data_IF_318264720879
#
_entry.id   IF_318264720879
#
_cell.length_a   1.000
_cell.length_b   1.000
_cell.length_c   1.000
_cell.angle_alpha   90.00
_cell.angle_beta   90.00
_cell.angle_gamma   90.00
#
_symmetry.space_group_name_H-M   'P 1'
#
loop_
_entity.id
_entity.type
_entity.pdbx_description
1 polymer ?
#
# COMPACT_ATOMS: atom_id res chain seq x y z
N UNK A 1 -44.28 68.77 2.94
CA UNK A 1 -42.41 68.40 3.28
C UNK A 1 -42.54 66.68 2.50
N UNK A 2 -41.50 66.92 1.67
CA UNK A 2 -40.92 66.13 0.65
C UNK A 2 -39.67 65.22 1.64
N UNK A 3 -39.60 64.06 1.52
CA UNK A 3 -38.73 63.20 1.84
C UNK A 3 -38.32 63.13 0.39
N UNK A 4 -36.50 62.46 0.83
CA UNK A 4 -35.94 62.50 -0.37
C UNK A 4 -34.98 60.78 -0.39
N UNK A 5 -35.68 59.48 -0.77
CA UNK A 5 -35.15 58.63 -0.70
C UNK A 5 -33.58 58.58 -1.54
N UNK A 6 -32.70 58.17 -0.81
CA UNK A 6 -31.19 58.04 -1.09
C UNK A 6 -31.20 56.17 -0.98
N UNK A 7 -31.18 55.86 -2.54
CA UNK A 7 -30.42 54.62 -3.03
C UNK A 7 -28.65 54.56 -2.39
N UNK A 8 -28.53 53.65 -1.83
CA UNK A 8 -27.09 52.55 -1.50
C UNK A 8 -27.35 51.88 -2.47
N UNK A 9 -26.59 52.20 -4.21
CA UNK A 9 -26.41 51.02 -4.86
C UNK A 9 -24.53 50.04 -3.51
N UNK A 10 -24.90 49.40 -3.80
CA UNK A 10 -23.82 48.30 -2.56
C UNK A 10 -23.34 47.60 -4.07
N UNK A 11 -22.35 47.79 -4.84
CA UNK A 11 -22.39 46.90 -5.86
C UNK A 11 -21.38 45.79 -5.23
N UNK A 12 -21.69 44.83 -4.69
CA UNK A 12 -20.67 43.08 -5.05
C UNK A 12 -20.28 42.97 -5.93
N UNK A 13 -18.58 43.32 -6.02
CA UNK A 13 -18.32 42.66 -7.01
C UNK A 13 -17.52 41.39 -6.54
N UNK A 14 -18.74 40.38 -7.12
CA UNK A 14 -17.85 38.78 -7.26
C UNK A 14 -17.03 38.43 -7.72
N UNK A 15 -15.45 38.62 -7.01
CA UNK A 15 -14.53 37.98 -7.86
C UNK A 15 -14.34 36.28 -8.15
N UNK A 16 -15.11 36.20 -9.30
CA UNK A 16 -14.82 34.49 -9.46
C UNK A 16 -13.20 34.40 -10.31
N UNK A 17 -12.54 33.87 -9.75
CA UNK A 17 -10.95 33.65 -9.79
C UNK A 17 -11.49 32.37 -11.12
N UNK A 18 -11.53 32.51 -12.27
CA UNK A 18 -11.18 31.21 -12.66
C UNK A 18 -9.65 30.56 -13.10
N UNK A 19 -9.49 29.65 -12.38
CA UNK A 19 -8.68 29.13 -12.58
C UNK A 19 -8.25 27.98 -14.00
N UNK A 20 -7.53 28.49 -14.74
CA UNK A 20 -7.66 28.40 -16.10
C UNK A 20 -6.32 27.31 -15.87
N UNK A 21 -6.97 25.89 -15.73
CA UNK A 21 -6.40 25.05 -16.12
C UNK A 21 -5.60 24.61 -17.43
N UNK A 22 -4.40 25.20 -17.66
CA UNK A 22 -3.15 24.91 -18.74
C UNK A 22 -2.83 23.50 -18.73
N UNK A 23 -3.22 22.74 -19.51
CA UNK A 23 -2.84 21.50 -19.70
C UNK A 23 -1.61 21.85 -20.89
N UNK A 24 -0.43 21.97 -20.04
CA UNK A 24 0.63 21.97 -20.49
C UNK A 24 1.00 20.64 -21.70
N UNK A 25 0.98 21.05 -22.57
CA UNK A 25 1.55 19.73 -23.69
C UNK A 25 3.30 19.20 -23.38
N UNK A 26 2.78 18.30 -22.94
CA UNK A 26 4.55 17.07 -22.14
C UNK A 26 5.01 17.78 -23.32
N UNK A 27 6.38 18.22 -23.07
CA UNK A 27 7.71 18.38 -24.15
C UNK A 27 7.71 17.39 -24.04
N UNK A 28 8.52 16.56 -25.30
CA UNK A 28 8.74 14.71 -25.06
C UNK A 28 9.99 14.90 -24.08
N UNK A 29 10.10 13.61 -23.12
CA UNK A 29 11.05 13.62 -22.08
C UNK A 29 12.43 13.77 -22.56
N UNK A 30 13.01 14.64 -22.08
CA UNK A 30 14.82 14.47 -22.28
C UNK A 30 14.94 13.43 -22.19
N UNK A 31 15.91 12.67 -23.00
CA UNK A 31 17.10 11.49 -23.26
C UNK A 31 17.17 11.35 -21.66
N UNK A 32 17.20 9.94 -21.37
CA UNK A 32 18.28 10.10 -19.63
C UNK A 32 19.60 10.01 -19.91
N UNK A 33 19.91 10.95 -18.55
CA UNK A 33 21.44 11.00 -18.73
C UNK A 33 22.28 9.43 -18.98
N UNK A 34 23.48 9.47 -19.71
CA UNK A 34 23.85 7.86 -20.43
C UNK A 34 24.82 7.88 -19.26
N UNK A 35 25.21 8.45 -17.88
CA UNK A 35 26.06 8.10 -16.90
C UNK A 35 25.23 7.44 -15.58
N UNK A 36 24.40 7.04 -16.08
CA UNK A 36 22.94 6.79 -14.46
C UNK A 36 22.72 6.91 -13.25
N UNK A 37 23.47 8.53 -12.86
CA UNK A 37 23.68 9.20 -11.98
C UNK A 37 21.96 9.81 -11.87
N UNK A 38 21.13 9.68 -11.03
CA UNK A 38 19.99 9.86 -10.76
C UNK A 38 20.10 10.83 -9.57
N UNK A 39 19.13 11.82 -9.94
CA UNK A 39 19.27 13.46 -8.87
C UNK A 39 18.51 12.55 -7.20
N UNK A 40 19.75 12.50 -6.32
CA UNK A 40 19.64 12.46 -4.61
C UNK A 40 18.55 12.68 -4.73
N UNK A 41 17.84 14.04 -4.99
CA UNK A 41 16.55 14.24 -4.52
C UNK A 41 15.33 14.37 -5.41
N UNK A 42 15.06 13.27 -5.69
CA UNK A 42 14.22 12.59 -6.45
C UNK A 42 13.93 11.71 -5.75
N UNK A 43 12.74 10.96 -5.46
CA UNK A 43 12.01 9.76 -4.93
C UNK A 43 12.90 8.64 -6.05
N UNK A 44 13.07 7.78 -5.63
CA UNK A 44 14.00 6.24 -5.95
C UNK A 44 12.88 5.81 -6.39
N UNK A 45 12.58 5.69 -7.82
CA UNK A 45 11.68 5.09 -8.57
C UNK A 45 12.21 4.11 -9.17
N UNK A 46 12.05 2.66 -8.55
CA UNK A 46 12.45 1.09 -8.27
C UNK A 46 11.58 0.95 -9.80
N UNK A 47 12.06 0.89 -10.84
CA UNK A 47 11.82 0.64 -12.27
C UNK A 47 11.80 -1.00 -11.82
N UNK A 48 10.67 -1.72 -11.42
CA UNK A 48 10.31 -3.18 -11.71
C UNK A 48 10.04 -3.77 -13.11
N UNK A 49 10.39 -3.31 -13.92
CA UNK A 49 10.46 -3.93 -15.31
C UNK A 49 11.19 -3.25 -16.37
N UNK A 50 10.91 -3.78 -17.71
CA UNK A 50 11.84 -3.55 -18.89
C UNK A 50 10.98 -2.15 -19.35
N UNK A 51 12.31 -1.02 -19.61
CA UNK A 51 11.69 0.36 -20.27
C UNK A 51 10.57 -0.02 -21.17
N UNK A 52 9.35 0.39 -20.88
CA UNK A 52 7.72 0.11 -21.62
C UNK A 52 6.83 -0.58 -20.98
N UNK A 53 7.11 -1.29 -19.79
CA UNK A 53 6.22 -1.91 -19.40
C UNK A 53 4.91 -1.22 -18.73
N UNK A 54 3.68 -1.23 -19.44
CA UNK A 54 2.74 -0.06 -18.96
C UNK A 54 2.15 -0.10 -17.52
N UNK A 55 2.46 -1.31 -17.22
CA UNK A 55 1.91 -1.77 -15.60
C UNK A 55 2.67 -0.81 -14.79
N UNK A 56 4.16 -0.81 -14.84
CA UNK A 56 5.24 -0.14 -14.15
C UNK A 56 4.99 1.13 -14.60
N UNK A 57 4.21 1.64 -15.28
CA UNK A 57 4.17 2.97 -15.62
C UNK A 57 2.53 3.69 -14.75
N UNK A 58 2.06 2.49 -15.06
CA UNK A 58 0.54 2.94 -14.31
C UNK A 58 0.61 3.02 -12.85
N UNK A 59 1.63 2.33 -12.18
CA UNK A 59 1.96 1.88 -10.86
C UNK A 59 2.64 3.09 -10.34
N UNK A 60 3.45 3.75 -10.79
CA UNK A 60 4.40 5.09 -10.61
C UNK A 60 3.73 6.45 -10.70
N UNK A 61 2.17 6.16 -11.99
CA UNK A 61 1.42 7.38 -11.87
C UNK A 61 0.89 7.20 -10.41
N UNK A 62 0.10 6.16 -10.55
CA UNK A 62 -0.99 6.07 -9.18
C UNK A 62 -0.06 6.24 -7.91
N UNK A 63 1.60 5.75 -7.77
CA UNK A 63 2.25 6.58 -6.62
C UNK A 63 2.16 7.87 -6.42
N UNK A 64 3.03 8.37 -7.43
CA UNK A 64 2.88 10.29 -7.66
C UNK A 64 1.48 10.61 -7.62
N UNK A 65 0.48 10.24 -7.93
CA UNK A 65 -0.92 10.77 -7.49
C UNK A 65 -1.18 10.97 -6.24
N UNK A 66 -1.10 9.25 -5.80
CA UNK A 66 -1.27 9.31 -4.40
C UNK A 66 -0.28 10.58 -3.26
N UNK A 67 0.95 10.75 -3.45
CA UNK A 67 2.24 11.26 -2.79
C UNK A 67 1.18 12.94 -3.38
N UNK A 68 0.72 13.60 -4.58
CA UNK A 68 0.84 14.65 -4.89
C UNK A 68 -0.80 15.17 -3.87
N UNK A 69 -1.61 14.25 -4.23
CA UNK A 69 -3.09 14.05 -2.94
C UNK A 69 -2.39 14.39 -1.48
N UNK A 70 -1.38 13.69 -1.39
CA UNK A 70 -1.02 13.68 0.56
C UNK A 70 -0.41 15.13 0.46
N UNK A 71 0.34 15.84 -0.46
CA UNK A 71 1.28 17.00 -0.26
C UNK A 71 -0.38 17.88 -0.19
N UNK A 72 -0.99 18.21 -1.21
CA UNK A 72 -2.39 18.67 -1.37
C UNK A 72 -3.15 18.78 -0.08
N UNK A 73 -3.30 17.99 0.39
CA UNK A 73 -4.39 17.39 2.05
C UNK A 73 -3.48 17.98 2.54
N UNK A 74 -2.28 17.65 3.12
CA UNK A 74 -1.37 18.41 4.33
C UNK A 74 -1.08 20.21 4.35
N UNK A 75 -1.22 20.54 2.77
CA UNK A 75 -1.23 22.26 2.68
C UNK A 75 -2.49 22.58 2.72
N UNK A 76 -3.68 22.30 2.70
CA UNK A 76 -4.86 22.22 2.87
C UNK A 76 -5.16 22.32 4.52
N UNK A 77 -4.75 21.21 5.38
CA UNK A 77 -5.35 21.21 6.39
C UNK A 77 -3.64 22.11 6.96
N UNK A 78 -3.06 22.31 7.36
CA UNK A 78 -2.16 23.68 7.57
C UNK A 78 -2.76 25.09 7.46
N UNK A 79 -3.55 25.06 6.17
CA UNK A 79 -4.12 26.69 5.88
C UNK A 79 -5.38 26.80 6.21
N UNK A 80 -5.40 25.67 6.82
CA UNK A 80 -7.35 25.42 7.57
C UNK A 80 -6.82 25.91 9.13
N UNK A 81 -5.45 25.00 9.53
CA UNK A 81 -5.07 25.64 10.88
C UNK A 81 -4.53 27.35 10.84
N UNK A 82 -4.11 27.00 10.24
CA UNK A 82 -3.41 28.85 10.06
C UNK A 82 -4.47 29.85 10.46
N UNK A 83 -5.83 29.73 9.91
CA UNK A 83 -7.02 29.96 9.70
C UNK A 83 -7.91 30.11 11.01
N UNK A 84 -7.05 29.04 11.91
CA UNK A 84 -7.94 28.82 13.10
C UNK A 84 -9.52 27.96 12.84
N UNK A 85 -9.58 27.35 11.95
CA UNK A 85 -11.06 26.63 11.49
C UNK A 85 -10.56 25.22 11.68
N UNK A 86 -9.46 24.70 11.74
CA UNK A 86 -9.38 23.35 12.31
C UNK A 86 -8.78 23.39 13.51
N UNK A 87 -8.87 22.00 14.59
CA UNK A 87 -8.14 21.95 15.66
C UNK A 87 -7.06 21.69 15.45
N UNK A 88 -5.87 22.40 16.25
CA UNK A 88 -3.88 22.23 15.96
C UNK A 88 -4.00 20.49 16.26
N UNK A 89 -3.33 19.99 15.01
CA UNK A 89 -3.36 18.85 14.99
C UNK A 89 -2.69 18.29 16.18
N UNK A 90 -3.13 17.19 16.75
CA UNK A 90 -2.57 16.46 17.52
C UNK A 90 -1.42 15.52 17.16
N UNK A 91 -0.24 15.87 17.18
CA UNK A 91 0.82 15.48 16.76
C UNK A 91 0.57 13.93 16.21
N UNK A 92 0.54 14.27 15.18
CA UNK A 92 0.82 12.70 14.06
C UNK A 92 2.21 12.77 13.87
N UNK A 93 2.96 12.34 14.89
CA UNK A 93 4.52 12.01 14.33
C UNK A 93 4.84 12.13 12.96
N UNK A 94 5.34 12.59 12.36
CA UNK A 94 6.15 12.54 10.89
C UNK A 94 7.00 11.29 10.95
N UNK A 95 6.19 10.28 10.52
CA UNK A 95 7.34 8.62 10.70
C UNK A 95 8.38 9.01 10.10
N UNK A 96 9.48 9.55 10.55
CA UNK A 96 10.69 9.53 9.51
C UNK A 96 10.63 7.98 9.03
N UNK A 97 11.70 7.93 7.56
CA UNK A 97 11.37 6.23 6.94
C UNK A 97 12.26 5.55 7.57
N UNK A 98 12.24 5.29 8.82
CA UNK A 98 13.06 4.84 10.13
C UNK A 98 11.71 3.75 10.91
N UNK A 99 12.00 2.56 10.14
CA UNK A 99 11.03 0.80 10.92
C UNK A 99 9.93 1.34 11.82
N UNK A 100 8.58 1.26 11.03
CA UNK A 100 7.71 0.87 11.41
C UNK A 100 7.67 -0.33 13.02
N UNK A 101 7.43 -0.04 13.85
CA UNK A 101 7.47 -1.04 14.95
C UNK A 101 6.16 -1.20 15.19
N UNK A 102 6.32 -2.17 15.88
CA UNK A 102 5.17 -2.90 16.74
C UNK A 102 4.01 -2.61 16.29
N UNK A 103 2.55 -2.53 17.07
CA UNK A 103 1.00 -2.82 16.39
C UNK A 103 0.95 -1.81 14.98
N UNK A 104 1.79 -0.37 15.36
CA UNK A 104 1.77 -0.09 13.70
C UNK A 104 1.84 -0.49 12.63
N UNK A 105 2.92 -1.07 12.56
CA UNK A 105 3.77 -1.95 11.36
C UNK A 105 2.66 -2.84 10.82
N UNK A 106 2.14 -3.55 12.08
CA UNK A 106 1.47 -4.95 11.91
C UNK A 106 0.19 -4.01 10.92
N UNK A 107 -0.23 -2.82 11.51
CA UNK A 107 -1.52 -2.18 10.50
C UNK A 107 -1.14 -1.96 9.17
N UNK A 108 -0.28 -1.57 9.11
CA UNK A 108 0.39 -1.15 8.10
C UNK A 108 0.67 -2.49 7.03
N UNK A 109 1.32 -3.43 7.37
CA UNK A 109 1.42 -4.78 6.50
C UNK A 109 0.12 -5.06 6.23
N UNK A 110 -1.32 -5.29 6.98
CA UNK A 110 -2.89 -5.57 6.80
C UNK A 110 -3.03 -4.89 5.85
N UNK A 111 -3.01 -3.49 6.24
CA UNK A 111 -3.26 -2.58 5.00
C UNK A 111 -2.55 -2.53 3.76
N UNK A 112 -1.63 -2.66 3.69
CA UNK A 112 -0.75 -3.11 2.26
C UNK A 112 -1.43 -3.93 1.78
N UNK A 113 -1.36 -5.01 2.33
CA UNK A 113 -1.88 -5.81 1.61
C UNK A 113 -3.64 -6.18 1.48
N UNK A 114 -4.48 -5.83 1.99
CA UNK A 114 -5.87 -5.32 2.14
C UNK A 114 -5.89 -4.87 0.45
N UNK A 115 -4.76 -4.02 0.12
CA UNK A 115 -5.32 -2.79 -1.06
C UNK A 115 -4.95 -3.60 -2.03
N UNK A 116 -4.67 -4.75 -2.27
CA UNK A 116 -4.47 -6.01 -2.95
C UNK A 116 -5.58 -6.52 -3.27
N UNK A 117 -6.99 -6.33 -2.30
CA UNK A 117 -8.06 -7.26 -2.76
C UNK A 117 -8.53 -7.54 -4.28
N UNK A 118 -8.81 -8.50 -4.79
CA UNK A 118 -9.34 -8.87 -5.70
C UNK A 118 -8.16 -8.85 -6.88
N UNK A 119 -6.82 -8.99 -6.69
CA UNK A 119 -5.95 -8.88 -7.40
C UNK A 119 -5.59 -10.81 -7.48
N UNK A 120 -5.87 -11.60 -8.84
CA UNK A 120 -5.27 -12.59 -9.39
C UNK A 120 -4.48 -13.29 -8.27
N UNK A 121 -4.89 -14.65 -7.89
CA UNK A 121 -4.06 -15.44 -7.62
C UNK A 121 -3.30 -16.08 -9.18
N UNK A 122 -1.59 -16.02 -8.79
CA UNK A 122 -1.21 -16.41 -10.08
C UNK A 122 -0.08 -17.25 -9.39
N UNK A 123 0.26 -18.68 -9.77
CA UNK A 123 1.23 -19.34 -9.17
C UNK A 123 2.42 -19.15 -9.37
N UNK A 124 3.10 -19.05 -7.83
CA UNK A 124 5.10 -18.50 -8.39
C UNK A 124 5.18 -17.03 -8.48
N UNK A 125 3.69 -16.45 -8.43
CA UNK A 125 3.97 -14.91 -8.61
C UNK A 125 3.67 -14.34 -7.53
N UNK A 126 4.05 -12.53 -7.73
CA UNK A 126 4.05 -11.85 -6.40
C UNK A 126 5.69 -11.61 -6.34
N UNK A 127 6.13 -10.42 -6.05
CA UNK A 127 7.80 -9.60 -5.44
C UNK A 127 7.23 -8.86 -4.44
N UNK A 128 8.25 -7.91 -3.93
CA UNK A 128 8.21 -6.94 -2.68
C UNK A 128 7.33 -6.22 -2.98
N UNK A 129 7.93 -5.93 -4.55
CA UNK A 129 7.36 -4.81 -4.97
C UNK A 129 5.78 -4.19 -5.27
N UNK A 130 5.15 -5.88 -5.59
CA UNK A 130 3.81 -5.97 -5.82
C UNK A 130 3.70 -6.99 -6.82
N UNK A 131 2.50 -7.32 -7.29
CA UNK A 131 1.88 -8.35 -8.05
C UNK A 131 3.06 -8.35 -9.22
N UNK A 132 3.21 -9.68 -9.89
CA UNK A 132 4.29 -10.13 -11.03
C UNK A 132 3.33 -11.62 -11.93
N UNK A 133 3.62 -11.76 -13.22
CA UNK A 133 3.18 -12.87 -13.51
C UNK A 133 4.00 -13.96 -12.53
N UNK A 134 3.76 -15.19 -12.44
CA UNK A 134 3.98 -16.55 -12.03
C UNK A 134 5.05 -17.46 -13.14
N UNK A 135 4.67 -18.90 -12.47
CA UNK A 135 5.80 -19.79 -13.16
C UNK A 135 4.41 -20.81 -13.50
N UNK A 136 4.74 -21.85 -14.49
CA UNK A 136 4.03 -22.87 -14.45
C UNK A 136 2.65 -22.25 -14.71
N UNK A 137 1.26 -23.23 -14.00
CA UNK A 137 0.07 -22.45 -14.45
C UNK A 137 -0.04 -20.99 -14.26
N UNK A 138 0.73 -20.41 -13.86
CA UNK A 138 0.70 -18.51 -12.99
C UNK A 138 1.33 -17.92 -14.07
N UNK A 139 2.27 -18.47 -15.38
CA UNK A 139 3.03 -17.99 -16.35
C UNK A 139 2.04 -16.95 -17.17
N UNK A 140 0.92 -16.99 -17.09
CA UNK A 140 -0.06 -15.85 -17.92
C UNK A 140 -0.53 -14.93 -17.18
N UNK A 141 -0.57 -15.13 -15.64
CA UNK A 141 -1.44 -14.41 -15.02
C UNK A 141 -0.36 -13.53 -13.75
N UNK A 142 -0.77 -11.80 -13.84
CA UNK A 142 -0.28 -11.33 -13.13
C UNK A 142 -0.72 -11.20 -12.00
N UNK A 143 -0.29 -11.45 -10.70
CA UNK A 143 -0.91 -11.72 -9.57
C UNK A 143 -0.03 -11.85 -8.31
N UNK A 144 -0.44 -12.98 -7.04
CA UNK A 144 0.24 -12.99 -6.01
C UNK A 144 -0.26 -14.85 -5.62
N UNK A 145 0.57 -15.24 -5.36
CA UNK A 145 0.53 -16.82 -5.19
C UNK A 145 0.68 -16.31 -3.63
N UNK A 146 0.66 -17.41 -2.82
CA UNK A 146 0.19 -16.88 -0.86
C UNK A 146 1.29 -16.46 -0.54
N UNK A 147 2.54 -16.69 -0.78
CA UNK A 147 3.58 -16.51 0.28
C UNK A 147 4.60 -14.93 -0.58
N UNK A 148 4.09 -14.88 -2.16
CA UNK A 148 4.33 -13.78 -2.94
C UNK A 148 3.62 -12.20 -2.06
N UNK A 149 2.44 -12.72 -1.82
CA UNK A 149 1.45 -11.74 -1.15
C UNK A 149 1.94 -11.32 0.24
N UNK A 150 2.08 -12.46 1.32
CA UNK A 150 2.98 -12.54 2.49
C UNK A 150 4.41 -11.35 2.33
N UNK A 151 4.73 -11.70 1.64
CA UNK A 151 6.17 -11.10 1.43
C UNK A 151 5.92 -9.61 0.63
N UNK A 152 4.95 -9.52 -0.08
CA UNK A 152 4.44 -8.08 -0.58
C UNK A 152 4.43 -7.01 0.87
N UNK A 153 2.97 -8.02 1.66
CA UNK A 153 2.84 -7.22 2.67
C UNK A 153 3.60 -6.77 3.52
N UNK A 154 4.84 -6.98 4.34
CA UNK A 154 5.79 -7.28 4.81
C UNK A 154 7.19 -6.28 4.50
N UNK A 155 7.25 -6.71 3.09
CA UNK A 155 8.25 -5.42 2.38
C UNK A 155 8.14 -3.88 2.81
N UNK A 156 6.90 -3.56 3.31
CA UNK A 156 6.02 -2.41 3.04
C UNK A 156 6.56 -1.61 4.14
N UNK A 157 6.73 -2.53 5.70
CA UNK A 157 7.78 -2.29 6.75
C UNK A 157 9.04 -2.47 6.51
N UNK A 158 9.85 -2.72 5.54
CA UNK A 158 11.03 -2.58 5.51
C UNK A 158 11.54 -4.16 5.94
N UNK A 159 9.96 -5.20 6.10
CA UNK A 159 10.66 -6.68 6.03
C UNK A 159 10.78 -7.19 5.28
N UNK A 160 11.78 -7.55 4.81
CA UNK A 160 12.02 -9.03 3.69
C UNK A 160 11.47 -10.40 3.96
N UNK A 161 10.76 -11.12 4.24
CA UNK A 161 10.76 -12.64 4.31
C UNK A 161 10.90 -13.47 3.12
N UNK A 162 11.26 -14.57 3.30
CA UNK A 162 11.62 -15.07 1.95
C UNK A 162 10.70 -15.69 1.30
N UNK A 163 10.39 -15.48 0.12
CA UNK A 163 9.79 -16.32 -1.16
C UNK A 163 9.07 -17.53 -0.80
N UNK A 164 9.12 -18.74 -0.67
CA UNK A 164 8.78 -19.52 -0.06
C UNK A 164 8.06 -20.05 1.55
N UNK A 165 6.83 -20.58 1.42
CA UNK A 165 6.19 -20.33 2.18
C UNK A 165 6.70 -21.25 3.49
N UNK A 166 7.46 -22.68 3.59
CA UNK A 166 8.08 -23.18 3.96
C UNK A 166 9.12 -22.61 5.19
N UNK A 167 10.02 -21.88 4.23
CA UNK A 167 11.06 -20.64 4.80
C UNK A 167 10.28 -19.79 5.55
N UNK A 168 9.18 -19.26 5.14
CA UNK A 168 8.44 -18.18 5.74
C UNK A 168 7.89 -18.75 7.24
N UNK A 169 7.47 -19.69 7.14
CA UNK A 169 7.21 -20.93 8.25
C UNK A 169 8.26 -20.61 9.51
N UNK A 170 9.61 -21.06 8.86
CA UNK A 170 10.82 -20.75 10.00
C UNK A 170 11.21 -19.40 10.21
N UNK A 171 10.79 -18.82 9.31
CA UNK A 171 11.15 -16.92 9.70
C UNK A 171 10.49 -16.65 11.16
N UNK A 172 11.13 -15.80 12.05
CA UNK A 172 10.20 -15.91 12.72
C UNK A 172 10.49 -16.54 14.57
N UNK A 173 9.15 -15.63 15.43
CA UNK A 173 9.14 -16.58 16.64
C UNK A 173 8.01 -17.90 16.03
N UNK A 174 8.44 -18.66 16.68
CA UNK A 174 7.37 -19.77 16.59
C UNK A 174 6.23 -19.20 17.77
N UNK A 175 4.23 -19.11 17.64
CA UNK A 175 3.54 -18.83 18.74
C UNK A 175 2.81 -20.25 18.44
N UNK A 176 2.18 -20.84 19.40
CA UNK A 176 1.35 -21.91 19.27
C UNK A 176 0.18 -20.92 18.64
N UNK A 177 -0.30 -21.74 17.65
CA UNK A 177 -1.88 -21.21 16.61
C UNK A 177 -3.07 -20.77 17.89
N UNK A 178 -3.07 -21.27 19.13
CA UNK A 178 -4.33 -21.18 20.10
C UNK A 178 -3.76 -19.32 20.59
N UNK A 179 -2.35 -18.83 20.50
CA UNK A 179 -2.12 -17.46 20.83
C UNK A 179 -2.56 -16.36 19.72
N UNK A 180 -2.45 -16.96 18.53
CA UNK A 180 -1.88 -16.33 17.13
C UNK A 180 -2.79 -14.86 17.59
N UNK A 181 -1.98 -13.75 16.99
CA UNK A 181 -2.20 -12.63 17.37
C UNK A 181 -2.51 -11.88 15.76
N UNK A 182 -2.90 -10.62 15.65
CA UNK A 182 -3.57 -9.59 14.72
C UNK A 182 -1.84 -9.69 13.72
N UNK A 183 -1.83 -10.17 12.41
CA UNK A 183 -0.29 -10.16 12.10
C UNK A 183 0.33 -10.96 11.82
N UNK A 184 0.21 -12.29 12.69
CA UNK A 184 0.91 -13.39 12.20
C UNK A 184 0.75 -13.72 11.10
N UNK A 185 1.70 -14.85 10.71
CA UNK A 185 1.62 -15.71 9.68
C UNK A 185 0.92 -17.04 10.01
N UNK A 186 -0.67 -17.49 9.07
CA UNK A 186 -0.69 -18.80 9.48
C UNK A 186 -0.35 -19.68 8.13
N UNK A 187 0.25 -20.85 9.01
CA UNK A 187 0.52 -22.43 7.71
C UNK A 187 -0.35 -23.23 7.08
N UNK A 188 0.03 -24.10 6.59
CA UNK A 188 -1.10 -25.12 6.13
C UNK A 188 0.01 -26.33 5.05
N UNK A 189 -0.19 -27.54 5.86
CA UNK A 189 0.91 -28.40 4.89
C UNK A 189 2.26 -28.42 6.03
N UNK A 190 2.88 -29.65 5.47
CA UNK A 190 3.76 -30.12 6.43
C UNK A 190 4.93 -28.88 6.22
N UNK A 191 5.53 -28.38 7.60
CA UNK A 191 6.43 -26.88 7.53
C UNK A 191 6.15 -26.16 7.14
N UNK A 192 4.48 -25.90 6.71
CA UNK A 192 4.17 -24.54 6.14
C UNK A 192 4.15 -24.11 4.21
N UNK A 193 4.60 -25.86 3.82
CA UNK A 193 4.67 -25.50 2.49
C UNK A 193 3.72 -25.38 1.50
N UNK A 194 2.71 -25.43 2.13
CA UNK A 194 1.09 -25.52 0.93
C UNK A 194 0.52 -24.44 0.98
N UNK A 195 0.54 -23.56 1.98
CA UNK A 195 -0.08 -22.24 1.88
C UNK A 195 0.16 -21.51 3.14
N UNK A 196 -0.20 -20.31 3.14
CA UNK A 196 0.41 -19.16 4.23
C UNK A 196 -0.79 -18.12 4.32
N UNK A 197 -0.98 -17.44 5.15
CA UNK A 197 -2.52 -16.51 5.32
C UNK A 197 -1.91 -15.23 6.56
N UNK A 198 -1.81 -13.92 6.42
CA UNK A 198 -1.90 -12.95 7.57
C UNK A 198 -2.80 -13.22 8.23
N UNK A 199 -2.65 -13.53 9.79
CA UNK A 199 -4.10 -13.72 10.75
C UNK A 199 -4.69 -12.16 10.68
N UNK A 200 -6.10 -11.96 10.84
CA UNK A 200 -6.78 -10.64 10.96
C UNK A 200 -7.05 -10.40 12.60
N UNK A 201 -7.16 -11.67 13.46
CA UNK A 201 -7.70 -11.55 14.69
C UNK A 201 -9.67 -12.11 14.03
N UNK A 202 -10.11 -12.59 15.50
CA UNK A 202 -11.83 -13.07 15.26
C UNK A 202 -11.41 -14.37 14.64
N UNK A 203 -10.76 -15.29 14.05
CA UNK A 203 -11.09 -16.00 13.77
C UNK A 203 -10.34 -16.12 12.28
N UNK A 204 -10.41 -14.36 11.60
CA UNK A 204 -10.56 -14.39 10.15
C UNK A 204 -8.72 -13.61 10.01
N UNK A 205 -8.33 -14.30 8.41
CA UNK A 205 -7.41 -14.42 7.78
C UNK A 205 -7.38 -13.75 6.41
N UNK A 206 -6.75 -13.05 5.72
CA UNK A 206 -6.04 -11.95 4.80
C UNK A 206 -5.16 -12.80 3.93
N UNK A 207 -5.48 -13.40 2.77
CA UNK A 207 -4.55 -14.24 1.91
C UNK A 207 -4.90 -14.07 0.35
N UNK A 208 -3.93 -14.41 -0.74
CA UNK A 208 -3.70 -14.81 -1.71
C UNK A 208 -4.09 -15.72 -2.40
N UNK A 209 -5.44 -16.58 -1.99
CA UNK A 209 -6.31 -17.75 -2.17
C UNK A 209 -6.41 -18.43 -3.83
N UNK A 210 -5.54 -19.53 -3.96
CA UNK A 210 -6.05 -20.40 -4.96
C UNK A 210 -6.87 -20.86 -5.03
N UNK A 211 -8.08 -21.36 -4.25
CA UNK A 211 -9.17 -21.47 -4.36
C UNK A 211 -10.35 -20.84 -4.73
N UNK A 212 -10.23 -19.20 -4.00
CA UNK A 212 -10.81 -18.54 -4.49
C UNK A 212 -10.27 -17.81 -5.94
N UNK A 213 -8.97 -17.86 -6.18
CA UNK A 213 -8.56 -17.33 -7.64
C UNK A 213 -7.81 -16.02 -7.29
N UNK A 214 -7.99 -15.32 -6.43
CA UNK A 214 -7.79 -14.12 -5.72
C UNK A 214 -7.06 -13.71 -4.83
N UNK A 215 -6.77 -12.37 -4.18
CA UNK A 215 -6.67 -11.73 -2.69
C UNK A 215 -7.80 -11.54 -1.84
N UNK A 216 -8.31 -12.36 -0.89
CA UNK A 216 -9.58 -11.92 -0.37
C UNK A 216 -9.17 -12.30 0.78
N UNK A 217 -10.53 -11.77 2.23
CA UNK A 217 -10.32 -12.26 3.33
C UNK A 217 -11.74 -13.29 3.58
N UNK A 218 -11.33 -14.41 4.51
CA UNK A 218 -11.69 -15.54 4.78
C UNK A 218 -11.81 -15.76 6.24
N UNK A 219 -12.77 -17.05 6.40
CA UNK A 219 -12.38 -17.67 8.13
C UNK A 219 -10.99 -18.29 7.68
N UNK A 220 -10.27 -18.37 9.24
CA UNK A 220 -9.35 -19.13 9.21
C UNK A 220 -9.79 -21.08 8.83
N UNK A 221 -9.23 -21.50 8.32
CA UNK A 221 -9.71 -23.32 7.74
C UNK A 221 -8.81 -23.87 8.68
N UNK A 222 -9.36 -24.84 9.51
CA UNK A 222 -9.03 -25.07 10.33
C UNK A 222 -7.87 -26.44 9.97
N UNK A 223 -8.65 -27.26 8.78
CA UNK A 223 -7.87 -28.62 8.32
C UNK A 223 -6.67 -28.39 7.37
N UNK A 224 -5.73 -29.30 8.29
CA UNK A 224 -4.20 -29.09 7.90
C UNK A 224 -3.63 -27.87 8.31
N UNK A 225 -4.16 -26.63 9.18
CA UNK A 225 -3.57 -25.79 10.01
C UNK A 225 -2.67 -26.03 10.64
N UNK A 226 -0.86 -25.79 10.83
CA UNK A 226 -0.11 -26.06 11.26
C UNK A 226 0.01 -25.48 12.79
N UNK A 227 0.41 -26.31 14.08
CA UNK A 227 0.23 -26.17 15.51
C UNK A 227 1.04 -24.82 15.93
N UNK A 228 1.71 -24.08 14.75
CA UNK A 228 2.19 -22.86 15.09
C UNK A 228 2.29 -21.63 13.75
N UNK A 229 2.32 -20.53 14.23
CA UNK A 229 2.05 -19.52 13.58
C UNK A 229 3.62 -19.06 13.75
N UNK A 230 4.22 -17.75 12.28
CA UNK A 230 5.10 -17.16 12.89
C UNK A 230 5.02 -15.85 13.31
N UNK A 231 5.20 -15.10 13.92
CA UNK A 231 5.42 -13.95 14.67
C UNK A 231 6.37 -13.22 14.38
N UNK A 232 6.48 -12.33 13.10
CA UNK A 232 7.36 -11.39 12.20
C UNK A 232 7.34 -10.39 12.91
N UNK A 233 6.92 -9.57 13.58
CA UNK A 233 6.70 -8.44 13.76
C UNK A 233 5.82 -8.31 15.44
N UNK A 234 6.69 -7.96 16.42
CA UNK A 234 6.58 -8.45 18.06
C UNK A 234 5.57 -7.15 18.17
N UNK A 235 4.54 -6.86 19.14
CA UNK A 235 3.33 -5.74 19.36
C UNK A 235 2.98 -5.72 20.79
#
# INVERSE_FOLDING_TARGET
>A
MRFKLIRFLGGCALLVATVALTVGLATPAASAPEDGQWDPTLPKLISAGAPGDPLAIANASLAATAQATEVTMNLGRKFLTTLGLAPPEAATASVAPGRVRGPQAIEYVIRRGASQMGVPYSWGGGKPNGPSRGIDSGANTVGFDCSGFTQFSFAGVGVLIPKYSGDQYDTGRKVPTSQAKRGDLLFWGPGGSQHVAIYLGGGQMLESSGSAGKVTVGPVRHSGLQPYVARIIES
#
